data_IF_057480231945
#
_entry.id   IF_057480231945
#
_cell.length_a   1.000
_cell.length_b   1.000
_cell.length_c   1.000
_cell.angle_alpha   90.00
_cell.angle_beta   90.00
_cell.angle_gamma   90.00
#
_symmetry.space_group_name_H-M   'P 1'
#
loop_
_entity.id
_entity.type
_entity.pdbx_description
1 polymer ?
#
# COMPACT_ATOMS: atom_id res chain seq x y z
N UNK A 1 -23.08 22.76 6.49
CA UNK A 1 -21.62 22.60 7.23
C UNK A 1 -22.04 20.55 7.05
N UNK A 2 -21.39 20.22 5.38
CA UNK A 2 -21.39 18.84 5.92
C UNK A 2 -20.72 18.27 7.07
N UNK A 3 -21.07 17.47 7.84
CA UNK A 3 -21.17 16.68 9.01
C UNK A 3 -19.70 15.70 8.64
N UNK A 4 -18.45 15.70 9.15
CA UNK A 4 -17.62 15.14 8.68
C UNK A 4 -18.05 13.67 9.37
N UNK A 5 -18.20 12.70 8.35
CA UNK A 5 -17.93 11.35 8.73
C UNK A 5 -16.44 10.41 9.45
N UNK A 6 -16.68 9.52 10.39
CA UNK A 6 -15.35 9.31 10.76
C UNK A 6 -14.55 8.96 10.51
N UNK A 7 -14.87 8.21 9.58
CA UNK A 7 -14.00 7.51 8.09
C UNK A 7 -12.93 8.76 6.99
N UNK A 8 -13.59 10.07 7.82
CA UNK A 8 -12.81 11.14 7.21
C UNK A 8 -11.43 11.58 7.69
N UNK A 9 -10.79 10.72 8.49
CA UNK A 9 -10.31 10.58 9.70
C UNK A 9 -9.02 9.58 9.92
N UNK A 10 -9.10 8.34 8.41
CA UNK A 10 -8.58 7.41 8.22
C UNK A 10 -7.30 8.10 7.84
N UNK A 11 -7.30 8.89 6.97
CA UNK A 11 -5.94 9.51 7.11
C UNK A 11 -4.53 9.66 8.07
N UNK A 12 -5.39 10.00 9.16
CA UNK A 12 -4.36 10.46 10.06
C UNK A 12 -4.05 9.07 10.75
N UNK A 13 -4.56 7.80 10.86
CA UNK A 13 -4.28 6.46 11.05
C UNK A 13 -3.42 6.12 10.04
N UNK A 14 -3.38 6.38 9.10
CA UNK A 14 -2.52 6.30 7.53
C UNK A 14 -1.38 6.99 8.01
N UNK A 15 -0.99 8.12 8.55
CA UNK A 15 -0.20 9.03 8.69
C UNK A 15 0.81 8.27 10.28
N UNK A 16 -0.17 8.16 11.26
CA UNK A 16 0.12 7.73 12.67
C UNK A 16 1.50 6.57 12.15
N UNK A 17 0.28 5.43 11.43
CA UNK A 17 1.55 4.07 11.64
C UNK A 17 2.92 4.42 10.08
N UNK A 18 2.57 5.69 10.06
CA UNK A 18 3.93 5.58 9.09
C UNK A 18 5.20 6.05 9.97
N UNK A 19 4.76 7.26 10.58
CA UNK A 19 5.67 7.74 11.56
C UNK A 19 5.56 7.15 12.77
N UNK A 20 5.14 5.87 13.58
CA UNK A 20 5.30 4.87 14.44
C UNK A 20 6.33 4.24 14.01
N UNK A 21 5.95 3.66 12.38
CA UNK A 21 6.98 2.75 11.82
C UNK A 21 8.39 3.52 11.30
N UNK A 22 8.66 4.86 11.17
CA UNK A 22 9.93 5.48 11.80
C UNK A 22 10.57 5.12 12.48
N UNK A 23 9.84 4.97 13.97
CA UNK A 23 10.58 5.18 15.12
C UNK A 23 10.76 3.61 15.51
N UNK A 24 9.82 3.01 15.97
CA UNK A 24 10.08 1.23 15.88
C UNK A 24 9.37 0.59 14.99
N UNK A 25 9.83 -0.18 14.43
CA UNK A 25 9.74 -1.07 13.07
C UNK A 25 8.56 -2.17 12.68
N UNK A 26 8.36 -2.51 14.62
CA UNK A 26 7.11 -3.50 14.72
C UNK A 26 5.90 -2.64 14.53
N UNK A 27 5.59 -1.59 14.33
CA UNK A 27 4.16 -0.96 14.07
C UNK A 27 4.07 -1.30 12.94
N UNK A 28 4.89 -1.43 11.60
CA UNK A 28 4.55 -2.09 10.24
C UNK A 28 3.63 -3.04 10.31
N UNK A 29 3.23 -3.79 11.48
CA UNK A 29 2.18 -4.70 11.56
C UNK A 29 0.61 -4.02 11.71
N UNK A 30 1.08 -2.87 12.24
CA UNK A 30 -0.53 -2.16 11.70
C UNK A 30 -0.89 -1.65 10.80
N UNK A 31 0.11 -1.74 9.77
CA UNK A 31 -0.31 -1.56 8.58
C UNK A 31 -0.93 -2.54 7.33
N UNK A 32 -0.65 -3.81 7.90
CA UNK A 32 -1.26 -4.74 7.38
C UNK A 32 -2.69 -5.11 7.42
N UNK A 33 -3.43 -4.18 8.52
CA UNK A 33 -4.79 -4.33 8.98
C UNK A 33 -5.57 -3.23 7.21
N UNK A 34 -4.49 -2.29 7.29
CA UNK A 34 -5.09 -1.33 5.55
C UNK A 34 -4.77 -2.07 4.31
N UNK A 35 -4.16 -3.05 4.18
CA UNK A 35 -4.10 -4.10 3.33
C UNK A 35 -4.82 -5.27 3.06
N UNK A 36 -4.97 -5.89 4.26
CA UNK A 36 -6.17 -6.73 4.32
C UNK A 36 -7.23 -6.67 4.35
N UNK A 37 -7.63 -5.33 4.76
CA UNK A 37 -8.90 -4.42 4.28
C UNK A 37 -9.76 -4.28 3.14
N UNK A 38 -8.65 -3.96 1.84
CA UNK A 38 -10.03 -4.09 0.65
C UNK A 38 -9.96 -5.28 -0.09
N UNK A 39 -9.06 -6.20 0.55
CA UNK A 39 -8.88 -7.80 -0.27
C UNK A 39 -10.32 -8.50 0.37
N UNK A 40 -10.75 -8.12 1.74
CA UNK A 40 -11.66 -8.87 2.39
C UNK A 40 -13.06 -8.10 2.32
N UNK A 41 -12.99 -7.06 1.73
CA UNK A 41 -14.20 -6.05 1.51
C UNK A 41 -14.25 -6.60 0.05
N UNK A 42 -13.38 -6.62 -1.09
CA UNK A 42 -13.61 -6.68 -1.98
C UNK A 42 -14.27 -8.33 -2.85
N UNK A 43 -13.74 -9.07 -2.12
CA UNK A 43 -13.78 -10.73 -1.74
C UNK A 43 -15.58 -10.74 -1.56
N UNK A 44 -15.80 -10.04 -0.47
CA UNK A 44 -17.16 -10.04 0.35
C UNK A 44 -18.21 -9.64 -0.36
N UNK A 45 -18.00 -8.18 -0.81
CA UNK A 45 -19.47 -7.30 -0.98
C UNK A 45 -19.25 -7.04 -2.63
N UNK A 46 -18.06 -7.63 -2.87
CA UNK A 46 -17.70 -7.42 -4.82
C UNK A 46 -17.73 -6.21 -5.33
N UNK A 47 -17.06 -5.06 -4.03
CA UNK A 47 -17.28 -3.44 -4.56
C UNK A 47 -15.83 -2.58 -4.41
N UNK A 48 -15.68 -1.92 -4.45
CA UNK A 48 -14.14 -0.97 -4.71
C UNK A 48 -14.80 0.11 -3.60
N UNK A 49 -15.23 -0.08 -2.29
CA UNK A 49 -15.71 0.84 -1.44
C UNK A 49 -14.68 1.62 -0.79
N UNK A 50 -13.88 0.58 -0.85
CA UNK A 50 -12.54 0.80 0.21
C UNK A 50 -11.84 1.54 -0.19
N UNK A 51 -11.14 1.36 -1.53
CA UNK A 51 -10.40 1.88 -2.27
C UNK A 51 -10.80 3.79 -2.93
N UNK A 52 -12.54 3.68 -2.73
CA UNK A 52 -13.28 4.89 -3.40
C UNK A 52 -13.18 5.55 -2.23
N UNK A 53 -13.58 4.88 -0.77
CA UNK A 53 -13.64 5.80 0.30
C UNK A 53 -13.12 5.98 1.37
N UNK A 54 -12.63 4.59 1.59
CA UNK A 54 -12.03 4.36 3.03
C UNK A 54 -10.68 4.33 3.01
N UNK A 55 -9.78 4.36 1.47
CA UNK A 55 -8.29 4.02 1.06
C UNK A 55 -7.99 5.22 2.18
N UNK A 56 -7.19 5.33 3.36
CA UNK A 56 -6.39 6.26 4.30
C UNK A 56 -5.51 7.24 4.03
N UNK A 57 -4.43 6.34 2.81
CA UNK A 57 -3.33 6.74 2.13
C UNK A 57 -4.30 8.11 0.89
N UNK A 58 -5.54 7.46 0.47
CA UNK A 58 -6.23 7.78 -0.71
C UNK A 58 -6.56 9.27 -0.40
N UNK A 59 -7.32 9.27 1.01
CA UNK A 59 -7.90 10.43 1.52
C UNK A 59 -6.29 11.63 1.94
N UNK A 60 -5.31 10.92 2.28
CA UNK A 60 -4.30 11.84 2.57
C UNK A 60 -3.67 12.13 1.63
N UNK A 61 -3.54 11.96 0.42
CA UNK A 61 -3.26 12.70 -0.77
C UNK A 61 -4.05 13.33 -1.57
N UNK A 62 -5.57 13.27 -0.99
CA UNK A 62 -6.76 14.07 -1.49
C UNK A 62 -6.61 15.57 -0.62
N UNK A 63 -6.42 15.11 0.51
CA UNK A 63 -6.30 16.34 1.30
C UNK A 63 -4.82 17.47 1.33
N UNK A 64 -3.64 16.62 1.45
CA UNK A 64 -2.51 17.47 0.58
C UNK A 64 -2.91 18.02 -0.83
N UNK A 65 -3.51 17.45 -1.54
CA UNK A 65 -3.53 17.86 -3.12
C UNK A 65 -4.19 18.98 -3.27
N UNK A 66 -5.45 18.41 -2.40
CA UNK A 66 -6.91 19.44 -2.48
C UNK A 66 -6.78 20.67 -1.69
N UNK A 67 -6.70 20.67 -0.10
CA UNK A 67 -6.80 21.42 0.77
C UNK A 67 -5.61 22.33 0.42
N UNK A 68 -4.13 21.76 0.42
CA UNK A 68 -2.79 22.78 0.80
C UNK A 68 -2.34 22.78 -0.68
N UNK A 69 -3.07 22.44 -1.66
CA UNK A 69 -2.43 22.90 -2.90
C UNK A 69 -1.14 22.49 -3.13
N UNK A 70 -0.45 21.38 -2.89
CA UNK A 70 0.43 21.25 -3.02
C UNK A 70 0.77 20.09 -4.47
N UNK A 71 -0.46 20.09 -5.33
CA UNK A 71 -0.45 19.33 -6.73
C UNK A 71 -0.98 20.41 -7.75
N UNK A 72 -0.12 20.04 -8.49
CA UNK A 72 -0.15 20.87 -9.89
C UNK A 72 -1.18 20.53 -10.54
N UNK A 73 -2.22 19.57 -9.86
CA UNK A 73 -3.96 19.27 -10.92
C UNK A 73 -3.25 18.95 -12.53
N UNK A 74 -1.81 18.74 -13.43
CA UNK A 74 -2.47 18.24 -14.24
C UNK A 74 -2.67 16.57 -14.65
N UNK A 75 -3.31 16.57 -16.00
CA UNK A 75 -3.73 14.83 -16.12
C UNK A 75 -2.74 14.16 -16.16
N UNK A 76 -2.98 12.89 -15.82
CA UNK A 76 -1.82 11.78 -16.20
C UNK A 76 -1.68 11.40 -17.48
N UNK A 77 -0.24 11.06 -17.80
CA UNK A 77 -0.21 10.58 -19.14
C UNK A 77 -0.83 9.50 -19.53
N UNK A 78 -1.05 9.46 -20.35
CA UNK A 78 -2.24 8.24 -20.86
C UNK A 78 -1.69 7.04 -21.10
N UNK A 79 0.08 7.10 -21.60
CA UNK A 79 1.08 5.48 -20.84
C UNK A 79 0.77 5.17 -19.26
N UNK A 80 0.63 5.84 -18.69
CA UNK A 80 0.18 5.28 -16.84
C UNK A 80 -0.91 5.11 -16.84
N UNK A 81 -2.10 5.76 -17.83
CA UNK A 81 -3.24 4.97 -17.16
C UNK A 81 -3.49 3.84 -18.01
N UNK A 82 -2.50 3.73 -18.78
CA UNK A 82 -2.56 2.02 -19.62
C UNK A 82 -2.61 0.80 -18.83
N UNK A 83 -3.73 -0.01 -19.74
CA UNK A 83 -3.63 -1.74 -18.67
C UNK A 83 -1.73 -2.05 -18.61
N UNK A 84 -1.42 -1.90 -19.70
CA UNK A 84 0.00 -2.64 -19.45
C UNK A 84 1.14 -1.98 -18.57
N UNK A 85 0.73 -0.49 -18.30
CA UNK A 85 1.84 0.25 -17.48
C UNK A 85 0.55 -0.31 -16.06
N UNK A 86 -0.46 -0.37 -15.72
CA UNK A 86 -1.17 -1.33 -14.29
C UNK A 86 -0.63 -2.05 -14.55
N UNK A 87 -1.14 -3.13 -14.94
CA UNK A 87 -0.35 -4.47 -15.10
C UNK A 87 1.28 -4.91 -14.81
N UNK A 88 1.91 -4.27 -15.18
CA UNK A 88 3.34 -4.15 -15.22
C UNK A 88 3.99 -3.83 -13.44
N UNK A 89 3.02 -2.72 -13.47
CA UNK A 89 3.36 -2.03 -11.81
C UNK A 89 2.55 -3.01 -10.75
N UNK A 90 1.31 -3.68 -10.83
CA UNK A 90 0.74 -5.14 -10.39
C UNK A 90 2.27 -5.66 -10.13
N UNK A 91 2.79 -6.15 -11.63
CA UNK A 91 3.59 -7.40 -11.51
C UNK A 91 5.04 -6.89 -10.67
N UNK A 92 5.89 -5.97 -11.05
CA UNK A 92 6.63 -5.46 -10.04
C UNK A 92 6.60 -5.62 -8.77
N UNK A 93 5.59 -5.17 -8.39
CA UNK A 93 5.02 -4.82 -6.84
C UNK A 93 4.73 -6.10 -5.90
N UNK A 94 4.25 -7.24 -7.08
CA UNK A 94 4.20 -8.47 -6.36
C UNK A 94 5.75 -9.07 -6.23
N UNK A 95 6.49 -8.80 -7.16
CA UNK A 95 7.83 -9.54 -7.30
C UNK A 95 8.96 -9.17 -6.07
N UNK A 96 8.28 -7.60 -6.22
CA UNK A 96 8.78 -7.28 -4.24
C UNK A 96 8.40 -8.13 -3.20
N UNK A 97 6.94 -8.32 -2.62
CA UNK A 97 6.28 -8.69 -2.02
C UNK A 97 6.57 -10.09 -2.00
N UNK A 98 6.77 -10.99 -3.24
CA UNK A 98 6.95 -12.67 -2.56
C UNK A 98 8.47 -12.46 -2.38
N UNK A 99 9.64 -12.02 -2.79
CA UNK A 99 11.27 -11.32 -2.63
C UNK A 99 10.91 -11.03 -1.25
N UNK A 100 10.18 -9.92 -0.66
CA UNK A 100 10.09 -9.67 0.87
C UNK A 100 9.72 -11.19 1.91
N UNK A 101 8.96 -12.15 1.55
CA UNK A 101 8.63 -13.03 1.87
C UNK A 101 9.23 -14.03 2.29
N UNK A 102 10.23 -14.22 1.10
CA UNK A 102 11.38 -15.40 0.72
C UNK A 102 12.17 -14.79 1.58
N UNK A 103 12.26 -13.46 1.83
CA UNK A 103 14.12 -13.36 2.99
C UNK A 103 13.56 -13.16 4.61
N UNK A 104 12.04 -13.11 4.27
CA UNK A 104 11.61 -13.28 5.69
C UNK A 104 11.50 -14.64 6.05
N UNK A 105 10.69 -15.37 5.11
CA UNK A 105 11.04 -17.43 5.53
C UNK A 105 12.30 -17.73 5.57
N UNK A 106 13.38 -17.26 5.32
CA UNK A 106 14.69 -17.56 5.36
C UNK A 106 15.54 -17.21 6.99
N UNK A 107 14.68 -16.22 7.02
CA UNK A 107 15.27 -16.02 8.45
C UNK A 107 14.91 -16.47 9.42
N UNK A 108 13.42 -17.07 9.28
CA UNK A 108 12.48 -17.73 10.18
C UNK A 108 13.34 -19.13 9.96
N UNK A 109 13.67 -19.67 8.75
CA UNK A 109 14.55 -21.02 9.13
C UNK A 109 16.02 -20.97 9.58
N UNK A 110 16.50 -20.06 9.84
CA UNK A 110 17.94 -19.83 10.59
C UNK A 110 18.70 -19.76 9.67
N UNK A 111 18.18 -19.70 8.18
CA UNK A 111 19.65 -19.79 7.11
C UNK A 111 20.43 -18.47 7.18
N UNK A 112 19.35 -17.02 7.46
CA UNK A 112 20.27 -15.58 7.50
C UNK A 112 20.19 -14.92 8.55
N UNK A 113 20.54 -14.21 9.06
CA UNK A 113 20.53 -13.12 10.05
C UNK A 113 20.10 -11.93 9.51
N UNK A 114 19.04 -10.99 10.68
CA UNK A 114 18.48 -10.02 10.53
C UNK A 114 18.88 -9.11 9.88
N UNK A 115 18.34 -8.65 8.33
CA UNK A 115 18.99 -7.63 7.61
C UNK A 115 18.46 -6.32 7.83
N UNK A 116 18.88 -5.46 8.89
CA UNK A 116 17.59 -4.50 8.96
C UNK A 116 18.05 -3.27 8.19
N UNK A 117 18.08 -3.64 6.63
CA UNK A 117 18.06 -2.70 5.86
C UNK A 117 16.96 -2.33 4.89
N UNK A 118 16.28 -1.13 4.88
CA UNK A 118 14.97 -0.68 4.04
C UNK A 118 15.20 -0.31 2.88
N UNK A 119 14.19 -1.71 1.80
CA UNK A 119 14.78 -0.98 0.38
C UNK A 119 14.05 -0.16 -0.23
N UNK A 120 14.39 0.94 -0.18
CA UNK A 120 13.26 2.44 -1.47
C UNK A 120 13.80 1.38 -3.14
N UNK A 121 12.20 1.17 -3.48
CA UNK A 121 12.21 0.83 -4.87
C UNK A 121 13.27 -0.33 -5.40
N UNK A 122 13.79 -0.94 -4.30
CA UNK A 122 14.60 -2.23 -4.70
C UNK A 122 16.03 -1.67 -4.92
N UNK A 123 16.54 -0.16 -5.41
CA UNK A 123 17.89 0.23 -5.41
C UNK A 123 18.33 0.81 -4.34
N UNK A 124 17.86 1.36 -3.51
CA UNK A 124 18.28 2.02 -2.35
C UNK A 124 18.05 1.80 -1.05
N UNK A 125 19.62 1.08 -0.58
CA UNK A 125 19.18 0.96 0.39
C UNK A 125 19.67 1.95 1.86
N UNK A 126 18.84 2.04 2.37
CA UNK A 126 18.37 3.33 3.28
C UNK A 126 18.74 2.42 4.68
N UNK A 127 20.03 2.75 5.71
CA UNK A 127 20.19 2.15 6.83
C UNK A 127 19.30 2.08 8.17
N UNK A 128 18.59 1.32 8.72
CA UNK A 128 17.27 1.80 9.49
C UNK A 128 17.79 1.73 11.05
N UNK A 129 18.98 1.59 11.78
CA UNK A 129 19.52 1.09 12.22
C UNK A 129 18.53 1.60 13.88
N UNK A 130 18.12 2.84 13.30
CA UNK A 130 18.08 3.30 14.86
C UNK A 130 16.30 2.93 15.52
N UNK A 131 15.17 2.22 14.29
CA UNK A 131 13.95 1.69 14.18
C UNK A 131 13.80 0.20 14.67
N UNK A 132 15.14 0.12 15.88
CA UNK A 132 14.90 -1.52 16.28
C UNK A 132 15.80 -1.58 17.34
N UNK A 133 15.16 -1.29 18.57
CA UNK A 133 15.30 -1.38 20.44
C UNK A 133 14.84 -2.70 20.33
N UNK A 134 15.54 -3.71 19.61
CA UNK A 134 15.45 -5.45 20.02
C UNK A 134 14.02 -5.94 20.38
N UNK A 135 13.68 -6.89 20.10
CA UNK A 135 12.59 -7.52 20.03
C UNK A 135 12.66 -8.71 21.41
N UNK A 136 11.20 -8.80 22.01
CA UNK A 136 11.21 -10.32 22.56
C UNK A 136 10.37 -10.84 21.61
N UNK A 137 10.31 -10.58 20.46
CA UNK A 137 9.63 -11.49 19.42
C UNK A 137 10.87 -12.13 18.95
N UNK A 138 10.70 -13.36 17.85
CA UNK A 138 11.23 -14.25 16.68
C UNK A 138 12.08 -12.89 15.64
N UNK A 139 13.04 -12.90 15.23
CA UNK A 139 13.65 -12.19 13.96
C UNK A 139 13.22 -12.55 13.05
N UNK A 140 12.35 -12.98 12.80
CA UNK A 140 11.67 -13.11 11.80
C UNK A 140 10.62 -12.35 11.54
N UNK A 141 9.61 -11.93 13.03
CA UNK A 141 8.94 -10.95 12.86
C UNK A 141 9.39 -9.63 12.14
N UNK A 142 10.59 -9.09 12.93
CA UNK A 142 11.16 -7.67 13.04
C UNK A 142 11.56 -7.78 10.91
N UNK A 143 11.88 -8.65 10.30
CA UNK A 143 12.14 -8.81 9.01
C UNK A 143 11.22 -9.31 8.26
N UNK A 144 9.63 -9.36 8.82
CA UNK A 144 8.85 -9.07 7.97
C UNK A 144 8.68 -7.45 7.95
N UNK A 145 8.60 -7.14 9.20
CA UNK A 145 8.06 -5.47 9.24
C UNK A 145 8.96 -4.51 8.77
N UNK A 146 10.47 -4.97 8.17
CA UNK A 146 11.78 -4.35 7.96
C UNK A 146 10.99 -4.15 6.55
N UNK A 147 10.45 -5.38 5.68
CA UNK A 147 10.01 -5.54 4.27
C UNK A 147 8.68 -4.73 3.64
N UNK A 148 7.90 -4.62 5.13
CA UNK A 148 6.74 -4.37 5.19
C UNK A 148 6.38 -3.01 5.14
N UNK A 149 7.64 -2.39 5.37
CA UNK A 149 7.59 -0.89 5.95
C UNK A 149 8.37 -0.27 4.90
N UNK A 150 9.25 -0.82 4.06
CA UNK A 150 9.56 -0.84 2.63
C UNK A 150 8.63 -0.36 1.54
N UNK A 151 8.03 -1.71 1.62
CA UNK A 151 7.02 -1.30 0.49
C UNK A 151 6.23 -0.34 0.58
N UNK A 152 5.63 -0.08 1.88
CA UNK A 152 4.72 1.19 2.02
C UNK A 152 5.56 2.38 2.09
N UNK A 153 6.63 2.53 2.72
CA UNK A 153 7.43 3.73 2.34
C UNK A 153 7.72 4.03 0.93
N UNK A 154 7.85 3.00 0.12
CA UNK A 154 8.22 3.00 -1.39
C UNK A 154 6.94 3.92 -2.36
N UNK A 155 5.54 2.74 -1.85
CA UNK A 155 4.33 3.26 -2.40
C UNK A 155 3.61 5.09 -1.76
N UNK A 156 4.33 5.08 -0.53
CA UNK A 156 3.62 6.11 -0.39
C UNK A 156 4.26 7.18 -0.86
N UNK A 157 6.17 7.09 -1.01
CA UNK A 157 7.11 8.45 -1.67
C UNK A 157 6.22 8.45 -3.02
N UNK A 158 6.28 7.25 -4.19
CA UNK A 158 5.77 7.65 -5.23
C UNK A 158 4.61 8.20 -5.65
N UNK A 159 3.52 7.57 -4.45
CA UNK A 159 2.52 8.24 -4.37
C UNK A 159 2.58 9.94 -4.18
N UNK A 160 3.20 10.44 -3.08
CA UNK A 160 3.46 11.49 -2.71
C UNK A 160 4.13 12.27 -4.27
N UNK A 161 4.92 11.99 -4.92
CA UNK A 161 5.72 12.34 -6.10
C UNK A 161 4.94 12.56 -7.40
N UNK A 162 4.09 11.48 -7.49
CA UNK A 162 2.87 11.03 -8.58
C UNK A 162 1.83 12.47 -7.90
N UNK A 163 1.39 13.16 -6.57
CA UNK A 163 0.17 13.70 -6.12
C UNK A 163 0.92 14.98 -6.94
N UNK A 164 2.47 15.68 -6.25
CA UNK A 164 2.96 16.76 -6.41
C UNK A 164 2.76 16.73 -8.28
N UNK A 165 3.45 16.17 -9.06
CA UNK A 165 3.26 16.28 -10.30
C UNK A 165 1.90 16.34 -10.82
N UNK A 166 0.97 15.48 -11.04
CA UNK A 166 -0.27 15.45 -11.15
C UNK A 166 -1.59 15.56 -10.34
N UNK A 167 -3.00 14.94 -10.34
CA UNK A 167 -4.16 14.91 -9.71
C UNK A 167 -3.69 14.48 -8.01
N UNK A 168 -4.45 14.83 -7.62
CA UNK A 168 -4.38 14.41 -6.07
C UNK A 168 -4.58 12.96 -5.47
N UNK A 169 -5.57 12.23 -6.78
CA UNK A 169 -5.51 10.80 -6.73
C UNK A 169 -4.99 10.01 -7.87
N UNK A 170 -3.81 10.52 -8.53
CA UNK A 170 -3.43 9.64 -9.64
C UNK A 170 -2.66 8.74 -9.08
N UNK A 171 -1.66 8.52 -7.64
CA UNK A 171 -1.79 7.17 -7.75
C UNK A 171 -2.49 6.03 -7.32
N UNK A 172 -3.14 6.71 -6.95
CA UNK A 172 -5.09 5.23 -6.84
C UNK A 172 -5.18 4.54 -8.32
N UNK A 173 -4.92 5.27 -9.31
CA UNK A 173 -5.46 5.00 -10.45
C UNK A 173 -4.63 3.79 -10.95
N UNK A 174 -3.34 3.68 -11.01
CA UNK A 174 -2.16 2.96 -10.82
C UNK A 174 -1.74 1.72 -9.81
N UNK A 175 -2.57 2.18 -8.54
CA UNK A 175 -2.22 1.52 -7.23
C UNK A 175 -2.40 0.03 -7.64
N UNK A 176 -1.82 -0.98 -7.16
CA UNK A 176 -1.58 -2.23 -6.97
C UNK A 176 -2.38 -3.00 -6.48
N UNK A 177 -3.38 -2.08 -5.51
CA UNK A 177 -4.28 -2.91 -4.68
C UNK A 177 -5.85 -2.32 -5.33
N UNK A 178 -5.66 -1.28 -5.91
CA UNK A 178 -6.57 -0.67 -6.60
C UNK A 178 -6.85 -1.71 -8.10
N UNK A 179 -5.71 -2.67 -8.61
CA UNK A 179 -5.68 -2.74 -9.43
C UNK A 179 -5.98 -4.47 -9.28
N UNK A 180 -6.05 -4.99 -8.04
CA UNK A 180 -5.98 -6.37 -7.45
C UNK A 180 -7.69 -6.47 -7.09
N UNK A 181 -8.00 -5.60 -6.69
CA UNK A 181 -9.56 -5.45 -5.92
C UNK A 181 -9.98 -5.44 -7.31
N UNK A 182 -10.05 -4.91 -8.31
CA UNK A 182 -10.68 -4.24 -9.72
C UNK A 182 -10.57 -5.79 -10.54
N UNK A 183 -9.32 -6.54 -10.24
CA UNK A 183 -9.78 -7.84 -10.88
C UNK A 183 -10.30 -8.98 -10.32
N UNK A 184 -10.55 -8.81 -8.61
CA UNK A 184 -11.45 -9.39 -8.10
C UNK A 184 -12.78 -9.58 -7.93
N UNK A 185 -13.36 -8.12 -8.07
CA UNK A 185 -14.48 -7.54 -8.38
C UNK A 185 -15.06 -8.27 -9.82
N UNK A 186 -14.21 -7.50 -10.67
CA UNK A 186 -14.58 -8.78 -12.37
C UNK A 186 -14.74 -9.78 -12.18
N UNK A 187 -13.92 -10.77 -11.63
CA UNK A 187 -13.83 -11.96 -11.45
C UNK A 187 -15.77 -12.48 -10.84
N UNK A 188 -15.48 -11.75 -9.96
CA UNK A 188 -16.87 -12.57 -8.80
C UNK A 188 -18.43 -11.93 -10.10
N UNK A 189 -17.92 -10.58 -10.70
CA UNK A 189 -19.21 -10.28 -11.49
C UNK A 189 -19.33 -11.38 -12.70
N UNK A 190 -18.17 -11.71 -13.16
CA UNK A 190 -18.36 -12.66 -14.11
C UNK A 190 -18.90 -14.45 -13.87
N UNK A 191 -18.59 -14.92 -12.22
CA UNK A 191 -18.87 -15.82 -11.74
C UNK A 191 -20.60 -15.68 -11.67
N UNK A 192 -21.05 -14.19 -11.37
CA UNK A 192 -22.28 -13.93 -10.92
C UNK A 192 -23.45 -14.07 -11.81
N UNK A 193 -22.68 -13.54 -13.27
CA UNK A 193 -23.49 -13.57 -14.54
C UNK A 193 -24.09 -15.01 -14.59
N UNK A 194 -22.91 -15.88 -14.93
CA UNK A 194 -22.93 -17.57 -15.29
C UNK A 194 -23.50 -18.32 -14.17
N UNK A 195 -23.99 -17.65 -12.74
CA UNK A 195 -25.13 -18.13 -12.21
C UNK A 195 -26.17 -17.55 -12.30
N UNK A 196 -26.41 -16.83 -12.99
CA UNK A 196 -27.61 -16.71 -13.09
C UNK A 196 -28.59 -16.58 -14.60
N UNK A 197 -27.66 -17.41 -15.29
CA UNK A 197 -28.13 -17.74 -16.51
C UNK A 197 -28.26 -19.45 -16.82
N UNK A 198 -28.02 -19.99 -15.42
CA UNK A 198 -28.37 -21.10 -15.65
C UNK A 198 -29.38 -20.94 -14.38
#
# INVERSE_FOLDING_TARGET
MRSKKWYDYLWIFSLTYLLLGFVNILFAWLGMICFIAPLVISIGWGNKAYCNKFCGRGQLFSLLGGRFGLSRKHDMPKWMRSKAFRYGFLIFFFTMFFVMLWNTYLVFAGNQPLKQVVKLLWTFKVPWHWAYHGTLFSEGVAQFAFGFYSIMLTSTILGFVTMLLFKPRSWCVYCPMGTMTQLICKAKNVTKSQKSDE
#
